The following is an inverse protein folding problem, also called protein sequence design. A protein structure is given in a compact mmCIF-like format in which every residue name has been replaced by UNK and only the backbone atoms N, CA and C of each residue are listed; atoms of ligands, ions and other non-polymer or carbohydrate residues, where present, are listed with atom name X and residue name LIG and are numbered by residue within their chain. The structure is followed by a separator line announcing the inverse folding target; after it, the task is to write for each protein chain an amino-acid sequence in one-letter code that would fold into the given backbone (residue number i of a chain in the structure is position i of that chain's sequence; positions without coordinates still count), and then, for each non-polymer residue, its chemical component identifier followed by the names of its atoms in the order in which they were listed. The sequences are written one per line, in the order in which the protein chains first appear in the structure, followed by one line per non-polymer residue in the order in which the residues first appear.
data_IF_290088363531
#
_entry.id   IF_290088363531
#
_cell.length_a   1.000
_cell.length_b   1.000
_cell.length_c   1.000
_cell.angle_alpha   90.00
_cell.angle_beta   90.00
_cell.angle_gamma   90.00
#
_symmetry.space_group_name_H-M   'P 1'
#
loop_
_entity.id
_entity.type
_entity.pdbx_description
1 polymer ?
#
# COMPACT_ATOMS: atom_id res chain seq x y z
N UNK A 1 31.45 -29.88 3.94
CA UNK A 1 30.38 -28.75 4.23
C UNK A 1 30.42 -27.40 3.74
N UNK A 2 29.67 -27.13 2.85
CA UNK A 2 29.88 -25.93 2.02
C UNK A 2 28.17 -24.84 2.65
N UNK A 3 28.56 -23.77 3.19
CA UNK A 3 27.99 -22.31 3.49
C UNK A 3 27.65 -22.21 2.21
N UNK A 4 26.53 -22.33 1.61
CA UNK A 4 26.21 -21.48 0.34
C UNK A 4 25.32 -19.85 0.74
N UNK A 5 26.25 -18.68 0.97
CA UNK A 5 26.08 -17.59 0.87
C UNK A 5 24.61 -17.27 0.50
N UNK A 6 24.02 -16.46 1.29
CA UNK A 6 22.31 -16.18 0.72
C UNK A 6 22.48 -14.53 -0.03
N UNK A 7 22.06 -14.37 -1.46
CA UNK A 7 22.76 -13.22 -1.81
C UNK A 7 21.60 -12.12 -1.13
N UNK A 8 22.49 -11.08 -0.77
CA UNK A 8 22.99 -9.60 0.00
C UNK A 8 22.30 -9.04 -1.32
N UNK A 9 20.85 -8.89 -1.21
CA UNK A 9 20.45 -7.59 -2.00
C UNK A 9 20.85 -6.20 -1.04
N UNK A 10 22.07 -5.53 -1.40
CA UNK A 10 22.13 -4.15 -0.83
C UNK A 10 21.54 -3.31 -1.75
N UNK A 11 20.67 -2.44 -1.20
CA UNK A 11 19.84 -0.93 -1.44
C UNK A 11 20.55 -0.25 -1.45
N UNK A 12 21.24 0.98 -2.28
CA UNK A 12 21.58 1.81 -1.77
C UNK A 12 20.16 3.24 -1.86
N UNK A 13 20.52 4.00 -1.02
CA UNK A 13 19.49 5.16 -0.62
C UNK A 13 19.64 6.51 -0.59
N UNK A 14 19.61 6.82 -1.40
CA UNK A 14 20.51 8.92 -1.73
C UNK A 14 18.78 9.20 -1.36
N UNK A 15 18.88 10.04 -0.06
CA UNK A 15 18.27 10.83 0.24
C UNK A 15 18.58 12.55 0.04
N UNK A 16 16.98 12.67 -0.91
CA UNK A 16 16.98 14.19 -1.46
C UNK A 16 15.39 14.54 -1.69
N UNK A 17 15.24 15.91 -1.59
CA UNK A 17 13.52 15.89 -0.93
C UNK A 17 12.47 15.35 -2.21
N UNK A 18 11.57 15.35 -1.11
CA UNK A 18 10.25 14.87 -2.18
C UNK A 18 9.96 13.59 -3.19
N UNK A 19 10.11 12.71 -2.69
CA UNK A 19 9.28 11.59 -3.79
C UNK A 19 8.64 10.26 -2.71
N UNK A 20 7.67 10.18 -3.13
CA UNK A 20 6.91 8.89 -3.34
C UNK A 20 7.87 7.83 -4.06
N UNK A 21 7.88 7.05 -2.82
CA UNK A 21 8.61 5.61 -3.54
C UNK A 21 7.70 5.19 -3.75
N UNK A 22 7.96 4.30 -4.76
CA UNK A 22 6.78 3.51 -5.34
C UNK A 22 7.72 2.21 -6.00
N UNK A 23 7.33 0.79 -4.89
CA UNK A 23 8.02 -0.21 -5.81
C UNK A 23 7.39 -1.37 -6.25
N UNK A 24 7.13 -1.22 -7.80
CA UNK A 24 7.02 -2.56 -8.83
C UNK A 24 7.34 -3.81 -8.68
N UNK A 25 6.97 -5.13 -8.44
CA UNK A 25 8.35 -6.46 -8.65
C UNK A 25 6.73 -7.17 -8.58
N UNK A 26 7.44 -8.41 -9.08
CA UNK A 26 6.68 -9.90 -9.62
C UNK A 26 7.13 -10.50 -8.60
N UNK A 27 6.63 -11.32 -7.66
CA UNK A 27 6.71 -12.49 -6.65
C UNK A 27 6.60 -13.46 -7.33
N UNK A 28 7.69 -14.57 -7.41
CA UNK A 28 7.22 -15.77 -7.66
C UNK A 28 7.32 -16.72 -6.88
N UNK A 29 6.71 -17.65 -6.30
CA UNK A 29 6.93 -18.96 -5.41
C UNK A 29 6.98 -20.33 -6.42
N UNK A 30 7.87 -20.58 -6.72
CA UNK A 30 8.37 -21.53 -7.75
C UNK A 30 7.58 -22.72 -6.94
N UNK A 31 7.66 -23.08 -5.93
CA UNK A 31 7.36 -24.44 -4.92
C UNK A 31 5.62 -24.61 -5.07
N UNK A 32 5.03 -23.60 -5.44
CA UNK A 32 3.60 -24.06 -5.27
C UNK A 32 3.06 -23.51 -6.86
N UNK A 33 3.35 -23.23 -7.97
CA UNK A 33 2.85 -23.08 -8.86
C UNK A 33 2.00 -21.66 -9.03
N UNK A 34 2.42 -20.55 -8.06
CA UNK A 34 1.38 -19.48 -7.51
C UNK A 34 2.21 -18.09 -8.31
N UNK A 35 1.94 -17.45 -9.07
CA UNK A 35 2.12 -16.18 -9.89
C UNK A 35 1.49 -15.09 -8.76
N UNK A 36 2.30 -14.18 -8.35
CA UNK A 36 1.92 -13.23 -7.78
C UNK A 36 2.40 -11.45 -7.91
N UNK A 37 1.40 -10.68 -7.99
CA UNK A 37 1.63 -9.36 -8.43
C UNK A 37 1.46 -8.45 -6.98
N UNK A 38 2.72 -7.83 -6.96
CA UNK A 38 2.93 -6.52 -5.53
C UNK A 38 3.06 -5.35 -6.08
N UNK A 39 2.51 -4.29 -5.65
CA UNK A 39 3.00 -3.09 -5.94
C UNK A 39 2.68 -2.15 -4.19
N UNK A 40 3.90 -2.09 -3.75
CA UNK A 40 3.81 -1.07 -2.85
C UNK A 40 4.33 0.21 -2.86
N UNK A 41 3.83 0.97 -1.81
CA UNK A 41 4.44 3.09 -2.16
C UNK A 41 3.41 3.18 -0.65
N UNK A 42 3.49 4.74 -0.84
CA UNK A 42 3.55 5.88 -0.20
C UNK A 42 2.30 6.38 -0.46
N UNK A 43 1.37 6.78 0.50
CA UNK A 43 0.32 8.00 0.43
C UNK A 43 0.16 9.21 1.63
N UNK A 44 -0.66 10.20 1.36
CA UNK A 44 -1.05 10.82 2.48
C UNK A 44 -2.76 10.94 2.50
N UNK A 45 -3.52 10.65 3.40
CA UNK A 45 -4.72 10.91 3.00
C UNK A 45 -4.99 12.47 4.24
N UNK A 46 -6.30 12.98 3.34
CA UNK A 46 -6.47 14.45 4.66
C UNK A 46 -7.78 14.04 5.14
N UNK A 47 -8.09 14.16 6.60
CA UNK A 47 -9.66 14.14 7.26
C UNK A 47 -10.57 15.60 6.30
N UNK A 48 -11.08 15.66 5.33
CA UNK A 48 -12.02 16.27 4.51
C UNK A 48 -13.36 16.33 5.96
N UNK A 49 -13.43 18.06 6.27
CA UNK A 49 -14.84 17.73 6.85
C UNK A 49 -15.84 17.58 6.19
N UNK A 50 -16.32 17.21 5.32
CA UNK A 50 -17.82 15.88 4.35
C UNK A 50 -17.09 14.59 5.14
N UNK A 51 -16.37 13.98 4.99
CA UNK A 51 -15.50 12.44 5.90
C UNK A 51 -15.68 12.13 4.12
N UNK A 52 -15.86 12.42 2.84
CA UNK A 52 -15.43 12.12 1.51
C UNK A 52 -14.17 11.23 1.67
N UNK A 53 -14.30 10.08 1.01
CA UNK A 53 -12.98 9.22 1.30
C UNK A 53 -12.13 10.32 -0.15
N UNK A 54 -10.47 9.50 -0.16
CA UNK A 54 -9.11 10.01 -1.22
C UNK A 54 -9.30 8.67 -1.77
N UNK A 55 -9.61 8.72 -3.37
CA UNK A 55 -8.53 7.46 -4.28
C UNK A 55 -7.29 7.30 -4.36
N UNK A 56 -6.39 6.71 -4.44
CA UNK A 56 -5.28 5.59 -4.43
C UNK A 56 -5.54 5.18 -6.22
N UNK A 57 -4.65 5.04 -6.51
CA UNK A 57 -4.49 4.57 -8.30
C UNK A 57 -3.07 3.64 -8.62
N UNK A 58 -3.57 2.45 -8.38
CA UNK A 58 -2.20 1.42 -8.62
C UNK A 58 -1.66 2.05 -10.05
N UNK A 59 -0.37 1.77 -9.83
CA UNK A 59 0.77 2.57 -11.04
C UNK A 59 -0.14 1.35 -12.33
N UNK A 60 -0.19 0.11 -12.02
CA UNK A 60 -0.79 -0.74 -13.14
C UNK A 60 -2.08 -1.46 -12.65
N UNK A 61 -2.55 -1.61 -13.33
CA UNK A 61 -4.04 -2.45 -12.84
C UNK A 61 -3.58 -3.68 -12.74
N UNK A 62 -4.23 -4.51 -11.56
CA UNK A 62 -3.86 -5.85 -11.80
C UNK A 62 -4.69 -6.46 -12.10
N UNK A 63 -4.53 -8.23 -12.52
CA UNK A 63 -5.42 -8.96 -13.31
C UNK A 63 -6.67 -9.33 -12.01
N UNK A 64 -6.34 -9.48 -10.88
CA UNK A 64 -7.54 -9.48 -9.84
C UNK A 64 -7.00 -8.43 -8.25
N UNK A 65 -8.29 -8.20 -8.34
CA UNK A 65 -8.61 -7.12 -6.81
C UNK A 65 -7.48 -8.08 -5.97
N UNK A 66 -6.94 -6.94 -5.65
CA UNK A 66 -5.68 -7.31 -4.70
C UNK A 66 -6.08 -7.08 -3.56
N UNK A 67 -5.58 -7.62 -1.97
CA UNK A 67 -5.17 -7.11 -0.72
C UNK A 67 -5.03 -5.87 -0.87
N UNK A 68 -5.11 -5.19 -0.37
CA UNK A 68 -4.59 -3.84 0.70
C UNK A 68 -3.87 -3.83 2.08
N UNK A 69 -3.07 -3.96 2.23
CA UNK A 69 -2.60 -3.97 4.13
C UNK A 69 -2.23 -1.90 3.63
N UNK A 70 -2.85 -1.27 4.60
CA UNK A 70 -2.16 0.18 5.10
C UNK A 70 -1.45 0.43 6.11
N UNK A 71 -0.24 0.79 6.60
CA UNK A 71 0.74 1.04 7.58
C UNK A 71 0.68 2.43 8.08
N UNK A 72 -0.02 2.85 9.14
CA UNK A 72 0.68 4.31 9.02
C UNK A 72 2.09 4.70 9.49
N UNK A 73 2.04 5.75 8.93
CA UNK A 73 3.44 6.49 9.24
C UNK A 73 3.29 7.37 10.82
N UNK A 74 4.57 7.52 11.45
CA UNK A 74 4.85 8.32 12.39
C UNK A 74 5.73 9.19 12.23
N UNK A 75 5.12 10.54 11.96
CA UNK A 75 5.86 11.13 11.03
C UNK A 75 6.79 12.27 12.10
N UNK A 76 6.50 12.67 13.02
CA UNK A 76 6.62 13.51 14.28
C UNK A 76 6.32 12.74 15.62
N UNK A 77 7.86 12.13 16.00
CA UNK A 77 7.45 11.09 17.09
C UNK A 77 7.24 11.86 18.51
N UNK A 78 7.92 13.93 18.07
CA UNK A 78 8.10 14.39 19.29
C UNK A 78 6.74 15.37 19.73
N UNK A 79 5.87 15.33 18.49
CA UNK A 79 4.42 16.04 18.92
C UNK A 79 3.69 15.36 19.95
N UNK A 80 2.93 16.03 20.19
CA UNK A 80 1.95 15.08 20.86
C UNK A 80 1.15 14.37 20.37
N UNK A 81 0.66 12.95 20.61
CA UNK A 81 0.10 11.92 19.57
C UNK A 81 -1.43 12.19 19.54
N UNK A 82 -2.21 12.63 18.22
CA UNK A 82 -3.27 12.49 18.28
C UNK A 82 -3.42 11.07 17.65
N UNK A 83 -5.15 11.12 18.40
CA UNK A 83 -5.82 10.04 18.18
C UNK A 83 -6.31 10.34 16.25
N UNK A 84 -5.85 8.89 15.87
CA UNK A 84 -6.54 8.83 14.11
C UNK A 84 -6.78 7.47 14.03
N UNK A 85 -7.75 7.18 12.64
CA UNK A 85 -8.16 6.11 12.21
C UNK A 85 -8.19 6.10 10.78
N UNK A 86 -7.52 5.19 9.72
CA UNK A 86 -7.51 4.37 8.46
C UNK A 86 -7.90 3.58 7.92
N UNK A 87 -9.20 3.78 7.31
CA UNK A 87 -10.09 2.60 7.02
C UNK A 87 -10.27 2.81 5.44
N UNK A 88 -10.57 1.27 4.73
CA UNK A 88 -11.31 1.41 3.48
C UNK A 88 -12.68 2.28 3.52
N UNK A 89 -12.70 2.94 2.59
CA UNK A 89 -14.58 3.09 2.64
C UNK A 89 -14.96 3.30 0.91
N UNK A 90 -15.48 2.59 0.89
CA UNK A 90 -15.87 3.07 -1.09
C UNK A 90 -16.84 3.96 -0.67
N UNK A 91 -17.02 4.72 -1.75
CA UNK A 91 -18.05 5.96 -2.21
C UNK A 91 -18.94 4.57 -2.91
N UNK A 92 -20.66 5.39 -2.51
CA UNK A 92 -21.59 4.32 -3.36
C UNK A 92 -21.73 2.99 -3.24
N UNK A 93 -21.43 2.70 -2.19
CA UNK A 93 -21.35 0.97 -1.56
C UNK A 93 -20.34 0.26 -2.47
N UNK A 94 -20.20 0.82 -3.03
CA UNK A 94 -19.19 -0.35 -4.42
C UNK A 94 -17.74 -1.35 -3.02
N UNK A 95 -16.87 -1.33 -3.95
CA UNK A 95 -16.10 -2.43 -2.74
C UNK A 95 -14.76 -0.86 -2.22
N UNK A 96 -14.17 -0.93 -1.85
CA UNK A 96 -13.16 -0.24 -1.41
C UNK A 96 -12.05 -0.06 -1.96
N UNK A 97 -11.63 -1.31 -2.47
CA UNK A 97 -10.93 -1.81 -3.08
C UNK A 97 -11.05 -2.83 -4.70
N UNK A 98 -10.58 -2.39 -6.00
CA UNK A 98 -10.79 -2.39 -7.07
C UNK A 98 -9.34 -3.01 -7.78
N UNK A 99 -8.95 -3.75 -8.51
CA UNK A 99 -8.08 -4.25 -9.98
C UNK A 99 -6.99 -2.69 -10.19
N UNK A 100 -7.38 -1.64 -9.85
CA UNK A 100 -6.87 0.15 -10.61
C UNK A 100 -6.60 0.73 -9.20
N UNK A 101 -7.12 0.25 -8.28
CA UNK A 101 -7.04 0.74 -6.94
C UNK A 101 -7.83 1.07 -5.93
N UNK A 102 -7.96 1.99 -4.42
CA UNK A 102 -8.51 1.50 -3.34
C UNK A 102 -8.94 2.68 -3.09
N UNK A 103 -9.97 3.22 -1.81
CA UNK A 103 -10.15 4.35 -1.61
C UNK A 103 -9.89 3.89 -0.23
N UNK A 104 -9.57 5.01 0.48
CA UNK A 104 -9.30 5.53 2.14
C UNK A 104 -9.97 6.45 2.53
N UNK A 105 -11.04 6.45 3.56
CA UNK A 105 -11.44 7.07 4.18
C UNK A 105 -10.66 7.85 5.67
N UNK A 106 -10.55 8.29 6.67
CA UNK A 106 -9.85 8.49 7.85
C UNK A 106 -10.74 9.32 8.93
N UNK A 107 -10.26 9.18 10.18
CA UNK A 107 -11.15 9.95 11.00
C UNK A 107 -9.61 11.01 11.75
N UNK A 108 -10.21 12.01 12.25
CA UNK A 108 -9.20 13.43 12.91
C UNK A 108 -9.66 14.66 13.12
N UNK A 109 -8.77 15.09 13.26
CA UNK A 109 -9.00 16.49 13.09
C UNK A 109 -9.69 16.96 11.48
N UNK A 110 -10.31 17.59 11.37
CA UNK A 110 -10.49 17.81 9.71
C UNK A 110 -9.05 18.97 9.47
N UNK A 111 -8.71 18.41 8.53
CA UNK A 111 -7.43 18.79 7.89
C UNK A 111 -5.99 18.31 8.11
N UNK A 112 -6.14 17.36 9.21
CA UNK A 112 -5.26 16.03 9.70
C UNK A 112 -4.49 15.23 8.26
N UNK A 113 -3.97 15.13 7.85
CA UNK A 113 -2.77 14.51 7.19
C UNK A 113 -2.12 13.30 7.63
N UNK A 114 -2.55 12.10 7.21
CA UNK A 114 -1.77 11.24 8.07
C UNK A 114 -1.09 10.53 6.80
N UNK A 115 0.16 9.89 7.19
CA UNK A 115 1.18 9.86 5.89
C UNK A 115 1.24 8.07 6.20
N UNK A 116 1.19 7.30 5.38
CA UNK A 116 0.93 5.80 5.24
C UNK A 116 1.88 5.25 4.01
N UNK A 117 2.47 3.96 4.32
CA UNK A 117 2.70 2.93 3.08
C UNK A 117 1.53 1.87 3.12
N UNK A 118 1.54 1.44 1.68
CA UNK A 118 0.72 0.85 1.28
C UNK A 118 1.65 -0.62 0.75
N UNK A 119 0.59 -2.29 0.73
CA UNK A 119 1.09 -3.20 0.07
C UNK A 119 0.13 -3.71 -0.26
N UNK A 120 -0.20 -3.99 -1.88
CA UNK A 120 -1.24 -4.24 -2.53
C UNK A 120 -0.33 -5.66 -3.04
N UNK A 121 -1.29 -6.85 -2.79
CA UNK A 121 -0.52 -7.96 -3.46
C UNK A 121 -1.97 -9.19 -3.47
N UNK A 122 -1.83 -9.42 -5.22
CA UNK A 122 -2.95 -10.58 -5.79
C UNK A 122 -1.83 -11.76 -5.74
N UNK A 123 -2.78 -13.38 -5.75
CA UNK A 123 -1.92 -14.10 -5.95
C UNK A 123 -3.11 -15.31 -6.89
N UNK A 124 -2.28 -15.72 -7.81
CA UNK A 124 -2.60 -16.12 -8.94
C UNK A 124 -2.45 -18.03 -9.10
N UNK A 125 -3.55 -18.84 -8.41
CA UNK A 125 -3.29 -20.36 -8.60
C UNK A 125 -3.35 -20.77 -10.53
N UNK A 126 -1.97 -21.33 -10.24
CA UNK A 126 -1.92 -22.33 -11.55
C UNK A 126 -3.11 -22.93 -12.15
N UNK A 127 -4.47 -22.66 -13.00
CA UNK A 127 -5.91 -23.47 -13.13
C UNK A 127 -6.35 -23.29 -12.72
N UNK A 128 -6.81 -21.49 -12.68
CA UNK A 128 -8.09 -21.02 -13.00
C UNK A 128 -8.60 -20.32 -14.12
N UNK A 129 -8.46 -21.06 -15.10
CA UNK A 129 -9.30 -20.26 -16.55
C UNK A 129 -11.03 -21.06 -16.52
#
# INVERSE_FOLDING_TARGET
MSAQGRPSHTFDYLLTDTYFLHQLGQVRNVKHGSVGEVEAGKGVITRYADGRPTRFTFKTKFDRVPHVQITPILIDPKSAFKNFWIYHLAPSGDQAVDESGFYLGCCGETGLNIHFEYLATAVYTAGDE
#
